data_IF_512115536295
#
_entry.id   IF_512115536295
#
_cell.length_a   1.000
_cell.length_b   1.000
_cell.length_c   1.000
_cell.angle_alpha   90.00
_cell.angle_beta   90.00
_cell.angle_gamma   90.00
#
_symmetry.space_group_name_H-M   'P 1'
#
loop_
_entity.id
_entity.type
_entity.pdbx_description
1 polymer ?
#
# COMPACT_ATOMS: atom_id res chain seq x y z
N UNK A 1 -11.56 12.96 -13.90
CA UNK A 1 -12.39 12.13 -14.82
C UNK A 1 -14.35 12.15 -14.81
N UNK A 2 -14.64 12.20 -15.64
CA UNK A 2 -15.93 11.81 -15.94
C UNK A 2 -16.55 10.23 -16.09
N UNK A 3 -15.66 9.30 -14.98
CA UNK A 3 -16.12 8.30 -15.25
C UNK A 3 -16.05 7.37 -16.14
N UNK A 4 -15.31 7.66 -17.54
CA UNK A 4 -15.70 6.83 -18.93
C UNK A 4 -14.13 5.88 -18.90
N UNK A 5 -13.35 5.81 -18.01
CA UNK A 5 -12.01 5.10 -17.91
C UNK A 5 -12.01 4.11 -17.28
N UNK A 6 -11.69 2.80 -17.25
CA UNK A 6 -12.12 1.68 -16.38
C UNK A 6 -10.42 1.46 -16.62
N UNK A 7 -9.80 0.88 -15.96
CA UNK A 7 -8.98 -0.34 -15.58
C UNK A 7 -9.14 -1.55 -15.77
N UNK A 8 -9.39 -2.20 -16.64
CA UNK A 8 -9.79 -4.28 -16.97
C UNK A 8 -8.74 -5.09 -17.26
N UNK A 9 -7.27 -4.83 -16.76
CA UNK A 9 -6.52 -5.55 -16.24
C UNK A 9 -4.82 -5.38 -15.84
N UNK A 10 -3.96 -5.92 -15.41
CA UNK A 10 -2.84 -5.27 -15.48
C UNK A 10 -2.26 -6.12 -16.05
N UNK A 11 -0.75 -6.12 -16.65
CA UNK A 11 -0.04 -7.29 -17.39
C UNK A 11 1.11 -7.15 -17.10
N UNK A 12 2.07 -7.77 -16.21
CA UNK A 12 3.17 -8.21 -16.03
C UNK A 12 4.28 -9.50 -16.84
N UNK A 13 5.08 -9.00 -17.18
CA UNK A 13 5.88 -9.46 -17.93
C UNK A 13 7.33 -10.29 -17.18
N UNK A 14 7.26 -11.86 -17.31
CA UNK A 14 8.27 -11.81 -15.89
C UNK A 14 9.67 -13.21 -17.02
N UNK A 15 10.64 -12.70 -16.81
CA UNK A 15 11.96 -14.09 -16.94
C UNK A 15 12.20 -15.02 -15.99
N UNK A 16 13.28 -15.71 -16.17
CA UNK A 16 13.39 -16.59 -15.02
C UNK A 16 14.15 -16.11 -14.15
N UNK A 17 14.63 -14.75 -14.13
CA UNK A 17 15.50 -14.03 -13.14
C UNK A 17 14.77 -12.76 -12.97
N UNK A 18 13.74 -12.19 -13.85
CA UNK A 18 14.01 -10.66 -13.48
C UNK A 18 12.00 -10.33 -14.29
N UNK A 19 11.36 -9.46 -13.01
CA UNK A 19 9.93 -8.93 -13.80
C UNK A 19 10.26 -7.35 -14.32
N UNK A 20 9.55 -7.80 -15.76
CA UNK A 20 9.49 -6.11 -16.42
C UNK A 20 8.44 -5.29 -16.02
N UNK A 21 8.58 -4.29 -16.17
CA UNK A 21 7.65 -2.69 -16.01
C UNK A 21 6.63 -3.13 -16.34
N UNK A 22 5.39 -3.63 -15.43
CA UNK A 22 4.02 -3.65 -15.41
C UNK A 22 3.30 -2.87 -16.56
N UNK A 23 2.12 -3.08 -17.16
CA UNK A 23 1.08 -2.32 -17.93
C UNK A 23 0.15 -2.37 -17.75
N UNK A 24 -0.47 -1.25 -17.27
CA UNK A 24 -2.16 -1.34 -16.83
C UNK A 24 -3.09 -1.57 -18.64
N UNK A 25 -4.16 -1.71 -18.45
CA UNK A 25 -4.86 -1.82 -19.44
C UNK A 25 -6.19 -1.91 -19.20
N UNK A 26 -6.67 0.19 -20.41
CA UNK A 26 -7.62 0.53 -19.54
C UNK A 26 -8.35 0.45 -21.16
N UNK A 27 -9.41 0.37 -20.82
CA UNK A 27 -10.66 0.98 -21.58
C UNK A 27 -11.52 2.24 -21.73
N UNK A 28 -11.29 3.39 -22.63
CA UNK A 28 -11.95 4.46 -23.07
C UNK A 28 -12.62 4.65 -24.19
N UNK A 29 -13.82 4.83 -24.11
CA UNK A 29 -14.42 5.48 -25.20
C UNK A 29 -14.07 4.07 -26.44
N UNK A 30 -14.61 2.89 -25.56
CA UNK A 30 -14.54 1.33 -26.65
C UNK A 30 -13.00 1.33 -27.23
N UNK A 31 -11.78 2.00 -26.98
CA UNK A 31 -11.00 1.62 -27.30
C UNK A 31 -9.90 1.32 -26.33
N UNK A 32 -9.13 0.34 -26.20
CA UNK A 32 -8.38 -0.26 -25.12
C UNK A 32 -7.08 0.28 -25.51
N UNK A 33 -6.24 0.63 -24.70
CA UNK A 33 -4.94 1.34 -24.11
C UNK A 33 -4.33 0.77 -23.09
N UNK A 34 -2.51 0.34 -23.56
CA UNK A 34 -1.91 -0.36 -22.97
C UNK A 34 -1.03 0.46 -22.37
N UNK A 35 -1.29 1.18 -21.05
CA UNK A 35 0.02 2.78 -20.46
C UNK A 35 0.94 1.72 -19.39
N UNK A 36 2.25 2.01 -19.53
CA UNK A 36 3.19 1.21 -18.33
C UNK A 36 3.19 2.16 -17.59
N UNK A 37 2.85 1.17 -16.18
CA UNK A 37 3.12 1.48 -15.00
C UNK A 37 4.24 1.95 -14.51
N UNK A 38 4.21 3.14 -13.58
CA UNK A 38 6.05 3.08 -12.83
C UNK A 38 6.39 2.78 -12.04
N UNK A 39 5.68 2.09 -11.25
CA UNK A 39 5.96 0.88 -9.71
C UNK A 39 5.36 0.26 -9.69
N UNK A 40 6.49 -0.95 -9.04
CA UNK A 40 5.71 -2.57 -9.17
C UNK A 40 6.47 -2.64 -8.09
N UNK A 41 5.80 -3.47 -7.15
CA UNK A 41 6.45 -3.30 -5.30
C UNK A 41 5.57 -4.94 -5.26
N UNK A 42 6.90 -5.56 -5.39
CA UNK A 42 7.00 -7.48 -5.35
C UNK A 42 8.17 -8.16 -4.46
N UNK A 43 7.25 -8.96 -3.54
CA UNK A 43 8.69 -9.37 -2.77
C UNK A 43 9.54 -8.66 -1.98
N UNK A 44 8.90 -7.84 -1.40
CA UNK A 44 9.61 -6.73 -0.60
C UNK A 44 10.10 -5.53 -1.05
N UNK A 45 10.57 -5.34 -2.57
CA UNK A 45 11.03 -4.70 -3.57
C UNK A 45 10.11 -3.79 -3.98
N UNK A 46 10.70 -2.17 -4.24
CA UNK A 46 10.02 -1.43 -4.98
C UNK A 46 10.75 -1.11 -6.10
N UNK A 47 10.57 -1.45 -7.26
CA UNK A 47 10.68 -1.13 -8.60
C UNK A 47 10.41 -0.23 -9.17
N UNK A 48 11.03 1.55 -9.24
CA UNK A 48 10.71 2.36 -9.45
C UNK A 48 11.20 2.78 -10.97
N UNK A 49 10.70 2.34 -12.23
CA UNK A 49 11.34 2.70 -13.76
C UNK A 49 11.67 3.90 -14.51
N UNK A 50 11.35 4.82 -13.47
CA UNK A 50 11.14 6.39 -13.82
C UNK A 50 10.52 6.84 -14.83
N UNK A 51 9.73 5.75 -15.38
CA UNK A 51 8.49 6.12 -16.78
C UNK A 51 7.72 5.36 -16.66
N UNK A 52 6.76 6.14 -16.84
CA UNK A 52 5.31 6.06 -17.27
C UNK A 52 4.40 6.09 -16.78
N UNK A 53 2.71 6.14 -16.46
CA UNK A 53 2.06 6.62 -15.47
C UNK A 53 2.65 6.55 -13.65
N UNK A 54 2.36 7.53 -13.52
CA UNK A 54 2.67 7.76 -11.71
C UNK A 54 1.74 6.77 -11.26
N UNK A 55 1.89 5.89 -10.90
CA UNK A 55 0.82 5.03 -10.54
C UNK A 55 1.32 3.36 -10.39
N UNK A 56 1.39 2.45 -9.45
CA UNK A 56 1.99 1.24 -9.02
C UNK A 56 0.70 0.05 -8.81
N UNK A 57 1.67 -1.18 -9.23
CA UNK A 57 1.21 -2.07 -8.25
C UNK A 57 1.83 -2.79 -7.27
N UNK A 58 1.14 -3.50 -6.16
CA UNK A 58 1.81 -4.77 -5.30
C UNK A 58 1.02 -5.65 -5.54
N UNK A 59 1.83 -7.16 -6.19
CA UNK A 59 1.68 -8.07 -6.15
C UNK A 59 1.99 -8.79 -4.52
N UNK A 60 0.88 -9.07 -3.93
CA UNK A 60 0.47 -10.61 -3.25
C UNK A 60 -0.02 -11.51 -3.09
N UNK A 61 0.43 -12.69 -2.22
CA UNK A 61 0.13 -14.06 -2.87
C UNK A 61 -1.41 -13.86 -2.35
N UNK A 62 -1.82 -14.95 -3.07
CA UNK A 62 -3.73 -15.61 -2.73
C UNK A 62 -3.26 -16.85 -2.03
N UNK A 63 -4.00 -17.00 -0.86
CA UNK A 63 -3.63 -18.19 -0.35
C UNK A 63 -4.75 -19.32 -0.25
N UNK A 64 -5.11 -20.43 -0.99
CA UNK A 64 -6.24 -21.39 -0.59
C UNK A 64 -6.39 -22.32 0.39
N UNK A 65 -6.93 -23.52 0.53
CA UNK A 65 -7.02 -24.50 1.21
C UNK A 65 -7.55 -25.37 0.24
N UNK A 66 -6.56 -26.24 -0.32
CA UNK A 66 -6.95 -27.51 -1.16
C UNK A 66 -7.91 -28.58 -0.34
N UNK A 67 -8.52 -29.33 -0.92
CA UNK A 67 -9.79 -30.30 -0.34
C UNK A 67 -9.33 -31.54 0.09
N UNK A 68 -7.94 -31.35 0.31
CA UNK A 68 -7.12 -32.47 1.04
C UNK A 68 -6.81 -32.37 2.63
N UNK A 69 -6.94 -30.74 2.63
CA UNK A 69 -6.44 -30.02 3.72
C UNK A 69 -4.99 -29.45 3.56
N UNK A 70 -4.30 -29.36 2.29
CA UNK A 70 -3.28 -28.68 2.39
C UNK A 70 -3.26 -27.52 1.97
N UNK A 71 -2.08 -26.47 2.41
CA UNK A 71 -2.42 -25.10 1.62
C UNK A 71 -1.80 -24.63 0.00
N UNK A 72 -2.12 -24.66 -0.22
CA UNK A 72 -1.78 -23.88 -1.74
C UNK A 72 -1.55 -22.40 -2.13
N UNK A 73 -0.48 -21.68 -2.66
CA UNK A 73 -0.01 -20.66 -2.42
C UNK A 73 0.23 -19.93 -3.97
N UNK A 74 -0.06 -19.11 -4.51
CA UNK A 74 -0.24 -18.56 -5.37
C UNK A 74 0.30 -17.33 -5.35
N UNK A 75 2.07 -17.42 -5.44
CA UNK A 75 2.63 -15.98 -5.29
C UNK A 75 2.25 -14.58 -6.30
N UNK A 76 1.69 -14.99 -7.26
CA UNK A 76 1.02 -13.83 -8.47
C UNK A 76 -0.39 -13.76 -8.21
N UNK A 77 -0.92 -14.37 -7.52
CA UNK A 77 -2.65 -14.44 -7.11
C UNK A 77 -3.17 -13.11 -6.88
N UNK A 78 -3.04 -12.30 -6.25
CA UNK A 78 -3.50 -11.08 -6.54
C UNK A 78 -2.78 -9.97 -7.04
N UNK A 79 -3.23 -8.72 -6.97
CA UNK A 79 -2.59 -7.56 -7.36
C UNK A 79 -3.61 -6.15 -6.37
N UNK A 80 -2.66 -5.14 -5.79
CA UNK A 80 -3.38 -3.99 -5.49
C UNK A 80 -2.77 -2.45 -6.69
N UNK A 81 -3.58 -1.94 -7.14
CA UNK A 81 -3.66 -1.01 -7.75
C UNK A 81 -3.79 0.52 -6.96
N UNK A 82 -2.34 1.11 -7.17
CA UNK A 82 -2.59 2.27 -6.68
C UNK A 82 -2.49 3.44 -8.02
N UNK A 83 -3.16 4.29 -8.05
CA UNK A 83 -3.22 5.30 -8.52
C UNK A 83 -2.39 6.65 -9.06
N UNK A 84 -1.92 7.75 -9.26
CA UNK A 84 -1.63 8.54 -9.08
C UNK A 84 -1.83 9.83 -7.90
N UNK A 85 -3.45 9.50 -7.41
CA UNK A 85 -3.94 9.70 -6.43
C UNK A 85 -3.51 9.37 -5.01
N UNK A 86 -3.31 8.42 -4.93
CA UNK A 86 -3.03 7.14 -3.70
C UNK A 86 -1.62 6.55 -3.50
N UNK A 87 -0.61 6.38 -4.55
CA UNK A 87 0.55 5.89 -4.68
C UNK A 87 1.77 6.65 -3.85
N UNK A 88 1.24 8.14 -3.76
CA UNK A 88 2.20 9.08 -3.00
C UNK A 88 1.75 8.83 -1.49
N UNK A 89 0.55 8.49 -1.10
CA UNK A 89 -0.44 8.78 0.40
C UNK A 89 1.07 7.85 1.56
N UNK A 90 0.46 8.20 2.53
CA UNK A 90 1.27 8.05 3.79
C UNK A 90 1.01 6.36 4.18
N UNK A 91 0.08 6.02 3.53
CA UNK A 91 -0.91 4.11 3.35
C UNK A 91 0.22 3.47 2.53
N UNK A 92 0.37 4.10 1.19
CA UNK A 92 1.00 3.37 0.17
C UNK A 92 2.28 3.10 0.43
N UNK A 93 3.25 4.58 0.64
CA UNK A 93 4.97 4.84 0.91
C UNK A 93 4.91 3.93 2.48
N UNK A 94 4.32 3.77 3.48
CA UNK A 94 4.72 3.60 4.75
C UNK A 94 4.48 2.45 5.07
N UNK A 95 3.22 2.24 5.13
CA UNK A 95 2.20 1.10 5.50
C UNK A 95 2.64 -0.51 4.71
N UNK A 96 2.44 0.10 3.07
CA UNK A 96 2.69 -0.87 2.24
C UNK A 96 4.04 -1.15 1.29
N UNK A 97 4.82 -0.09 1.35
CA UNK A 97 6.09 -0.14 0.79
C UNK A 97 7.09 -0.23 1.79
N UNK A 98 6.54 0.13 2.98
CA UNK A 98 7.96 0.31 3.83
C UNK A 98 8.89 1.34 4.15
N UNK A 99 8.67 2.81 3.75
CA UNK A 99 9.17 3.83 3.30
C UNK A 99 10.46 3.51 2.18
N UNK A 100 10.55 3.00 1.04
CA UNK A 100 11.50 2.68 0.30
C UNK A 100 12.75 4.23 -0.12
N UNK A 101 12.06 5.14 -0.08
CA UNK A 101 12.35 6.62 -0.72
C UNK A 101 13.15 7.23 0.94
N UNK A 102 12.82 6.69 2.39
CA UNK A 102 13.84 7.04 3.12
C UNK A 102 12.83 9.04 3.42
N UNK A 103 11.23 8.89 2.81
CA UNK A 103 11.21 10.83 2.57
C UNK A 103 10.18 10.58 3.89
N UNK A 104 10.26 9.74 4.63
CA UNK A 104 9.63 10.05 6.22
C UNK A 104 10.41 10.16 7.35
N UNK A 105 11.67 10.83 7.41
CA UNK A 105 12.09 10.97 8.85
C UNK A 105 11.46 11.12 9.83
N UNK A 106 10.71 12.01 9.71
CA UNK A 106 9.64 11.97 11.34
C UNK A 106 8.51 10.69 11.75
N UNK A 107 9.04 9.49 10.48
CA UNK A 107 8.28 8.28 11.10
C UNK A 107 9.12 7.19 11.64
N UNK A 108 8.97 6.75 12.58
CA UNK A 108 9.65 5.41 13.21
C UNK A 108 8.63 4.50 13.48
N UNK A 109 9.22 3.58 12.97
CA UNK A 109 8.26 2.23 12.78
C UNK A 109 8.61 1.27 14.57
N UNK A 110 7.77 1.64 15.56
CA UNK A 110 8.45 1.62 16.76
C UNK A 110 7.51 -0.07 17.49
N UNK A 111 6.45 -0.30 16.40
CA UNK A 111 5.57 -2.01 16.57
C UNK A 111 5.36 -2.83 15.33
N UNK A 112 5.49 -3.54 15.09
CA UNK A 112 4.88 -4.40 14.03
C UNK A 112 4.34 -5.79 14.61
N UNK A 113 3.02 -6.02 14.73
CA UNK A 113 2.20 -7.16 14.38
C UNK A 113 1.90 -7.58 13.57
N UNK A 114 1.87 -9.46 13.13
CA UNK A 114 1.51 -10.13 12.42
C UNK A 114 0.26 -10.51 12.35
N UNK A 115 -0.47 -10.59 11.55
CA UNK A 115 -2.38 -11.17 11.37
C UNK A 115 -2.14 -12.54 12.22
N UNK A 116 -2.89 -12.22 12.74
CA UNK A 116 -2.81 -14.01 13.35
C UNK A 116 -2.88 -15.26 12.97
N UNK A 117 -3.93 -15.30 11.37
CA UNK A 117 -3.88 -16.26 10.39
C UNK A 117 -2.81 -16.62 10.05
N UNK A 118 -2.44 -15.05 9.28
CA UNK A 118 -0.59 -15.68 8.93
C UNK A 118 0.29 -15.93 9.92
N UNK A 119 0.16 -15.71 11.01
CA UNK A 119 1.41 -16.20 11.93
C UNK A 119 0.81 -17.47 12.48
N UNK A 120 -0.06 -18.15 12.27
CA UNK A 120 -0.77 -19.71 12.77
C UNK A 120 -0.24 -20.72 11.50
N UNK A 121 -0.26 -19.64 10.14
CA UNK A 121 0.35 -20.62 8.74
C UNK A 121 1.71 -20.37 8.85
N UNK A 122 2.25 -19.66 9.26
CA UNK A 122 3.67 -19.45 9.15
C UNK A 122 4.51 -20.26 10.62
N UNK A 123 3.81 -20.48 11.42
CA UNK A 123 4.09 -21.85 12.69
C UNK A 123 4.12 -23.29 11.73
N UNK A 124 3.20 -23.19 10.98
CA UNK A 124 2.95 -24.64 10.21
C UNK A 124 4.04 -24.79 8.88
N UNK A 125 4.80 -23.71 8.63
CA UNK A 125 6.06 -23.70 7.57
C UNK A 125 5.51 -23.24 6.61
N UNK A 126 4.09 -21.81 6.49
CA UNK A 126 4.12 -21.73 5.33
C UNK A 126 4.95 -20.51 4.40
N UNK A 127 5.33 -20.30 5.34
CA UNK A 127 7.10 -18.93 5.08
C UNK A 127 5.80 -17.42 4.04
N UNK A 128 4.83 -17.62 4.61
CA UNK A 128 4.20 -16.15 4.19
C UNK A 128 4.45 -15.33 4.54
N UNK A 129 4.48 -14.05 3.88
CA UNK A 129 4.90 -12.65 3.85
C UNK A 129 3.60 -11.78 4.55
N UNK A 130 4.09 -10.54 4.86
CA UNK A 130 2.73 -9.83 5.79
C UNK A 130 1.59 -9.49 5.26
N UNK A 131 1.64 -9.21 4.02
CA UNK A 131 -0.16 -9.36 2.94
C UNK A 131 -0.64 -10.70 2.43
N UNK A 132 -1.86 -10.92 2.60
CA UNK A 132 -2.17 -12.02 1.69
C UNK A 132 -3.87 -12.34 1.37
N UNK A 133 -3.91 -12.68 0.19
CA UNK A 133 -5.48 -13.12 0.39
C UNK A 133 -5.69 -13.95 1.04
N UNK A 134 -6.55 -14.37 2.09
CA UNK A 134 -7.18 -15.57 2.58
C UNK A 134 -8.42 -15.56 3.29
N UNK A 135 -9.34 -15.80 2.61
CA UNK A 135 -11.02 -15.28 2.68
C UNK A 135 -10.91 -14.00 2.78
N UNK A 136 -10.35 -12.93 2.53
CA UNK A 136 -10.31 -11.64 2.60
C UNK A 136 -8.70 -11.19 2.49
N UNK A 137 -8.85 -9.82 2.17
CA UNK A 137 -7.46 -9.21 2.38
C UNK A 137 -6.83 -9.30 4.04
N UNK A 138 -5.17 -9.90 4.50
CA UNK A 138 -4.94 -9.88 5.71
C UNK A 138 -3.15 -8.88 5.36
N UNK A 139 -3.34 -8.40 6.34
CA UNK A 139 -2.40 -7.38 6.94
C UNK A 139 -1.43 -7.55 7.99
N UNK A 140 -0.58 -6.78 8.30
CA UNK A 140 0.10 -6.50 9.40
C UNK A 140 -0.93 -5.45 10.43
N UNK A 141 -0.52 -5.24 11.53
CA UNK A 141 -0.70 -3.56 12.81
C UNK A 141 0.65 -3.42 12.64
N UNK A 142 0.40 -2.03 12.01
CA UNK A 142 1.95 -1.42 12.19
C UNK A 142 1.78 -0.46 12.81
N UNK A 143 2.66 0.16 13.75
CA UNK A 143 2.26 1.32 14.81
C UNK A 143 3.75 2.34 14.71
N UNK A 144 3.77 3.28 14.44
CA UNK A 144 4.62 4.41 14.06
C UNK A 144 4.84 5.34 15.23
N UNK A 145 5.87 5.80 15.67
CA UNK A 145 6.42 6.92 16.92
C UNK A 145 6.54 7.79 15.58
N UNK A 146 5.39 8.99 15.95
CA UNK A 146 5.85 10.59 15.40
C UNK A 146 6.62 10.97 15.86
N UNK A 147 7.70 11.94 15.23
CA UNK A 147 9.19 12.73 15.83
C UNK A 147 8.40 14.41 15.32
N UNK A 148 7.68 14.70 15.51
CA UNK A 148 7.17 15.99 15.39
C UNK A 148 8.68 16.97 15.02
N UNK A 149 8.42 17.70 13.91
CA UNK A 149 9.68 18.40 13.27
C UNK A 149 9.68 19.63 14.56
N UNK A 150 10.76 20.64 14.95
CA UNK A 150 10.45 21.66 15.79
C UNK A 150 9.95 22.59 15.34
N UNK A 151 10.00 23.16 13.60
CA UNK A 151 9.19 23.95 13.48
C UNK A 151 7.29 24.24 13.31
N UNK A 152 7.19 23.03 13.79
CA UNK A 152 5.16 22.84 13.47
C UNK A 152 5.46 23.75 15.43
N UNK A 153 4.51 25.16 14.85
CA UNK A 153 3.59 25.67 15.70
C UNK A 153 2.76 24.84 16.83
N UNK A 154 2.93 24.70 18.06
CA UNK A 154 2.17 23.61 18.53
C UNK A 154 1.11 25.30 19.34
N UNK A 155 -0.23 24.27 19.09
CA UNK A 155 -1.07 25.71 20.05
C UNK A 155 -1.81 24.57 20.76
N UNK A 156 -1.74 24.81 22.16
CA UNK A 156 -2.34 24.21 23.49
C UNK A 156 -4.09 23.78 23.17
N UNK A 157 -4.56 24.53 22.76
CA UNK A 157 -5.86 24.38 22.98
C UNK A 157 -5.95 23.65 21.59
N UNK A 158 -6.02 23.01 20.51
CA UNK A 158 -6.02 21.85 20.05
C UNK A 158 -5.69 19.90 20.53
N UNK A 159 -4.73 20.34 21.68
CA UNK A 159 -4.31 19.29 22.55
C UNK A 159 -5.69 18.97 23.47
N UNK A 160 -6.31 20.22 24.18
CA UNK A 160 -7.34 19.78 24.59
C UNK A 160 -8.27 18.83 24.71
N UNK A 161 -9.03 18.09 25.59
CA UNK A 161 -9.29 16.75 25.30
C UNK A 161 -10.87 16.73 25.33
N UNK A 162 -11.29 17.93 26.50
CA UNK A 162 -12.80 18.65 26.29
C UNK A 162 -12.90 20.08 26.54
N UNK A 163 -13.88 20.49 25.54
CA UNK A 163 -14.29 21.83 25.62
C UNK A 163 -15.99 22.17 25.27
N UNK A 164 -16.04 23.23 25.25
CA UNK A 164 -17.56 23.59 24.71
C UNK A 164 -17.39 24.34 23.24
N UNK A 165 -18.74 23.91 22.78
CA UNK A 165 -19.28 24.09 21.14
C UNK A 165 -18.79 25.44 20.75
N UNK A 166 -17.83 25.53 19.32
CA UNK A 166 -17.31 26.46 18.77
C UNK A 166 -16.14 27.60 19.67
N UNK A 167 -15.63 27.10 20.58
CA UNK A 167 -14.62 26.95 21.77
C UNK A 167 -13.20 27.77 21.08
N UNK A 168 -13.21 27.14 19.53
CA UNK A 168 -12.10 27.38 18.66
C UNK A 168 -12.36 28.36 17.63
N UNK A 169 -13.92 29.21 17.44
CA UNK A 169 -14.52 29.38 16.31
C UNK A 169 -14.01 30.71 15.76
N UNK A 170 -12.87 31.65 16.86
CA UNK A 170 -12.50 32.36 16.72
C UNK A 170 -11.30 32.91 17.08
N UNK A 171 -11.10 31.80 16.77
CA UNK A 171 -9.32 31.82 16.98
C UNK A 171 -8.65 32.60 15.55
N UNK A 172 -7.89 32.99 16.22
CA UNK A 172 -7.30 34.38 14.94
C UNK A 172 -5.05 33.69 15.02
N UNK A 173 -5.43 33.07 13.13
CA UNK A 173 -3.83 32.36 13.35
C UNK A 173 -2.77 33.19 12.51
N UNK A 174 -1.79 33.51 13.53
CA UNK A 174 -0.72 34.06 12.88
C UNK A 174 -0.07 33.95 10.89
N UNK A 175 0.02 34.81 10.69
CA UNK A 175 0.66 34.70 9.67
C UNK A 175 1.91 34.32 9.49
#
# INVERSE_FOLDING_TARGET
PSGKAAIIGVTVETTETQIKQANAVFIYNQKQTTIPLRYLYYDGVLLDFETGLEAGIYIYPRVTQSGDGGLQIDNLGMLMYFSQKTINSLFVQNYIFDNPSGSYDGLKLVHTESDPVVKSLNVQGANLPEFIQFSGFRGPIKIWEVNYPSNIVSNEEFLKRSGEYGELDELVFKK
#
